data_IF_382378459372
#
_entry.id   IF_382378459372
#
_cell.length_a   1.000
_cell.length_b   1.000
_cell.length_c   1.000
_cell.angle_alpha   90.00
_cell.angle_beta   90.00
_cell.angle_gamma   90.00
#
_symmetry.space_group_name_H-M   'P 1'
#
loop_
_entity.id
_entity.type
_entity.pdbx_description
1 polymer ?
#
# COMPACT_ATOMS: atom_id res chain seq x y z
N UNK A 1 -0.87 13.05 21.89
CA UNK A 1 -0.71 14.19 21.72
C UNK A 1 -1.86 13.94 20.33
N UNK A 2 -3.01 15.05 20.61
CA UNK A 2 -4.03 14.78 19.43
C UNK A 2 -3.76 14.94 17.77
N UNK A 3 -3.34 13.84 17.12
CA UNK A 3 -3.09 14.05 16.08
C UNK A 3 -4.01 14.54 14.92
N UNK A 4 -5.40 14.86 15.50
CA UNK A 4 -7.02 15.72 15.15
C UNK A 4 -6.52 16.60 13.62
N UNK A 5 -5.36 17.20 13.59
CA UNK A 5 -5.93 18.35 12.64
C UNK A 5 -5.98 18.51 11.24
N UNK A 6 -5.61 17.04 10.91
CA UNK A 6 -6.02 17.29 9.65
C UNK A 6 -6.72 15.99 8.91
N UNK A 7 -7.74 15.54 9.77
CA UNK A 7 -8.90 14.80 9.44
C UNK A 7 -9.67 14.89 8.50
N UNK A 8 -10.15 16.15 8.73
CA UNK A 8 -12.00 16.79 8.01
C UNK A 8 -11.75 17.04 6.61
N UNK A 9 -10.32 17.05 5.85
CA UNK A 9 -10.00 17.02 4.71
C UNK A 9 -10.52 15.57 3.64
N UNK A 10 -10.58 14.67 4.14
CA UNK A 10 -10.63 13.47 4.04
C UNK A 10 -12.17 13.11 3.78
N UNK A 11 -12.50 13.71 4.81
CA UNK A 11 -14.04 13.44 5.13
C UNK A 11 -14.93 13.89 4.44
N UNK A 12 -14.65 15.14 4.00
CA UNK A 12 -15.26 16.09 2.95
C UNK A 12 -15.30 15.90 1.99
N UNK A 13 -13.86 15.48 0.79
CA UNK A 13 -13.46 16.14 -0.25
C UNK A 13 -13.32 14.22 -0.85
N UNK A 14 -13.15 13.42 0.06
CA UNK A 14 -12.22 11.87 -0.55
C UNK A 14 -13.69 10.85 -0.80
N UNK A 15 -13.18 10.10 -1.27
CA UNK A 15 -14.47 8.78 -1.62
C UNK A 15 -13.25 7.61 -1.75
N UNK A 16 -13.29 6.72 -1.47
CA UNK A 16 -12.53 5.65 -1.66
C UNK A 16 -13.44 4.39 -2.75
N UNK A 17 -12.68 4.41 -3.74
CA UNK A 17 -13.33 3.54 -5.11
C UNK A 17 -12.87 1.90 -4.38
N UNK A 18 -13.94 1.06 -4.70
CA UNK A 18 -12.86 -1.12 -4.18
C UNK A 18 -14.12 -1.79 -5.05
N UNK A 19 -13.55 -2.92 -5.36
CA UNK A 19 -14.31 -3.93 -5.44
C UNK A 19 -14.54 -4.22 -6.78
N UNK A 20 -13.35 -3.88 -7.45
CA UNK A 20 -12.85 -3.89 -8.99
C UNK A 20 -11.31 -4.36 -9.00
N UNK A 21 -11.25 -5.13 -10.18
CA UNK A 21 -9.64 -5.00 -11.08
C UNK A 21 -9.62 -3.83 -12.12
N UNK A 22 -10.62 -3.61 -12.41
CA UNK A 22 -10.43 -2.27 -13.67
C UNK A 22 -11.43 -0.86 -13.28
N UNK A 23 -10.86 0.09 -13.32
CA UNK A 23 -11.45 1.73 -12.67
C UNK A 23 -12.59 1.96 -14.05
N UNK A 24 -12.34 2.02 -14.75
CA UNK A 24 -13.07 2.30 -16.03
C UNK A 24 -13.80 1.96 -17.15
N UNK A 25 -15.21 1.38 -16.77
CA UNK A 25 -16.47 0.55 -18.53
C UNK A 25 -16.33 1.57 -19.17
N UNK A 26 -15.38 1.30 -19.91
CA UNK A 26 -16.01 2.41 -21.22
C UNK A 26 -15.59 1.82 -22.48
N UNK A 27 -16.59 1.90 -23.29
CA UNK A 27 -16.58 1.18 -24.65
C UNK A 27 -16.56 0.24 -24.34
N UNK A 28 -17.19 -1.44 -23.82
CA UNK A 28 -17.44 -2.78 -24.24
C UNK A 28 -16.46 -3.67 -23.94
N UNK A 29 -15.14 -3.01 -24.08
CA UNK A 29 -13.64 -4.78 -24.61
C UNK A 29 -12.58 -4.41 -23.71
N UNK A 30 -12.87 -3.18 -22.83
CA UNK A 30 -11.49 -2.93 -21.75
C UNK A 30 -11.33 -3.74 -20.74
N UNK A 31 -12.48 -4.18 -20.17
CA UNK A 31 -12.87 -4.39 -18.70
C UNK A 31 -13.56 -5.99 -18.93
N UNK A 32 -13.34 -6.76 -20.01
CA UNK A 32 -14.52 -7.61 -20.27
C UNK A 32 -14.49 -8.86 -18.69
N UNK A 33 -16.00 -8.60 -17.76
CA UNK A 33 -16.19 -9.62 -17.34
C UNK A 33 -15.93 -8.78 -15.32
N UNK A 34 -15.37 -7.61 -15.32
CA UNK A 34 -14.71 -7.35 -14.27
C UNK A 34 -16.35 -6.31 -13.22
N UNK A 35 -16.32 -6.35 -12.05
CA UNK A 35 -17.29 -5.90 -11.56
C UNK A 35 -17.30 -4.31 -11.44
N UNK A 36 -18.31 -3.67 -11.07
CA UNK A 36 -18.00 -2.30 -11.08
C UNK A 36 -17.41 -1.82 -10.12
N UNK A 37 -16.81 -0.64 -10.12
CA UNK A 37 -16.04 -0.29 -8.54
C UNK A 37 -17.34 0.18 -7.98
N UNK A 38 -17.13 0.04 -6.79
CA UNK A 38 -18.33 0.87 -5.39
C UNK A 38 -17.66 2.03 -4.97
N UNK A 39 -18.40 2.66 -4.49
CA UNK A 39 -18.09 4.15 -3.76
C UNK A 39 -18.10 3.91 -2.62
N UNK A 40 -17.27 4.12 -1.50
CA UNK A 40 -17.47 4.90 -0.40
C UNK A 40 -17.18 6.06 0.60
N UNK A 41 -18.14 6.33 1.13
CA UNK A 41 -17.06 7.79 1.99
C UNK A 41 -16.43 7.16 3.23
N UNK A 42 -15.80 7.99 3.49
CA UNK A 42 -14.28 8.02 4.85
C UNK A 42 -15.31 8.52 5.55
N UNK A 43 -15.16 8.28 7.47
CA UNK A 43 -15.85 8.14 8.58
C UNK A 43 -14.78 8.68 9.44
N UNK A 44 -13.68 8.14 9.75
CA UNK A 44 -12.33 8.82 10.30
C UNK A 44 -11.71 8.47 9.31
N UNK A 45 -10.29 9.24 9.65
CA UNK A 45 -8.82 9.51 8.87
C UNK A 45 -7.93 9.28 9.90
N UNK A 46 -6.94 8.69 9.90
CA UNK A 46 -5.44 9.69 10.50
C UNK A 46 -4.12 9.17 9.54
N UNK A 47 -3.45 10.01 9.30
CA UNK A 47 -2.24 10.72 8.69
C UNK A 47 -1.19 12.14 9.02
N UNK A 48 -1.45 12.19 10.08
CA UNK A 48 -1.29 13.05 11.27
C UNK A 48 0.04 13.23 11.58
N UNK A 49 0.55 12.06 11.59
CA UNK A 49 1.96 11.90 11.95
C UNK A 49 2.85 12.48 10.54
N UNK A 50 2.49 11.81 9.39
CA UNK A 50 3.26 12.49 8.35
C UNK A 50 3.80 13.94 8.01
N UNK A 51 2.64 14.74 8.64
CA UNK A 51 2.78 16.16 8.67
C UNK A 51 3.60 16.26 9.85
N UNK A 52 3.26 16.06 11.12
CA UNK A 52 4.47 16.32 11.94
C UNK A 52 5.32 15.80 11.67
N UNK A 53 6.03 14.61 10.92
CA UNK A 53 7.52 14.21 10.72
C UNK A 53 8.22 14.90 9.77
N UNK A 54 6.96 16.30 9.26
CA UNK A 54 7.38 17.48 8.11
C UNK A 54 7.36 16.34 6.65
N UNK A 55 6.83 15.51 6.39
CA UNK A 55 7.10 14.62 5.25
C UNK A 55 7.68 14.04 5.45
N UNK A 56 8.55 12.91 6.10
CA UNK A 56 9.96 12.34 5.96
C UNK A 56 9.70 11.11 6.54
N UNK A 57 8.73 10.89 7.19
CA UNK A 57 8.34 9.51 7.50
C UNK A 57 7.14 9.32 7.39
N UNK A 58 6.44 8.32 7.96
CA UNK A 58 4.68 7.53 8.44
C UNK A 58 4.15 8.28 7.13
N UNK A 59 4.62 7.73 5.32
CA UNK A 59 3.96 8.05 4.50
C UNK A 59 3.00 7.02 4.09
N UNK A 60 1.37 7.07 4.82
CA UNK A 60 0.38 6.00 4.87
C UNK A 60 -0.65 6.99 5.52
N UNK A 61 -1.95 6.57 5.12
CA UNK A 61 -3.18 6.80 5.66
C UNK A 61 -3.74 5.75 6.27
N UNK A 62 -4.42 5.83 7.40
CA UNK A 62 -5.63 5.03 7.58
C UNK A 62 -6.20 5.76 7.42
N UNK A 63 -7.60 4.92 6.71
CA UNK A 63 -9.18 5.37 6.74
C UNK A 63 -10.40 4.13 6.99
N UNK A 64 -11.24 5.28 8.16
CA UNK A 64 -12.08 3.96 8.26
C UNK A 64 -13.61 4.34 7.11
N UNK A 65 -14.17 3.88 6.28
CA UNK A 65 -14.67 3.40 5.29
C UNK A 65 -15.96 3.92 6.26
N UNK A 66 -17.76 4.59 5.45
CA UNK A 66 -18.58 4.56 5.45
C UNK A 66 -19.67 3.33 6.03
N UNK A 67 -19.69 2.05 4.75
CA UNK A 67 -19.83 1.25 4.76
C UNK A 67 -18.95 -0.13 5.16
N UNK A 68 -19.69 -1.07 5.57
CA UNK A 68 -18.96 -2.45 5.75
C UNK A 68 -18.59 -3.19 4.64
N UNK A 69 -17.23 -3.40 3.75
CA UNK A 69 -17.06 -4.07 2.33
C UNK A 69 -17.56 -5.63 2.83
N UNK A 70 -18.40 -6.39 2.26
CA UNK A 70 -19.04 -7.18 1.69
C UNK A 70 -19.12 -7.46 0.60
N UNK A 71 -18.81 -9.02 0.19
CA UNK A 71 -19.02 -9.63 -0.90
C UNK A 71 -17.88 -10.76 -1.24
N UNK A 72 -18.24 -11.62 -2.03
CA UNK A 72 -17.20 -12.92 -2.50
C UNK A 72 -16.10 -12.21 -3.25
N UNK A 73 -15.70 -11.16 -3.87
CA UNK A 73 -14.41 -10.31 -4.58
C UNK A 73 -13.64 -9.44 -3.62
N UNK A 74 -13.68 -9.39 -2.07
CA UNK A 74 -13.76 -8.74 -1.35
C UNK A 74 -13.24 -9.35 0.26
N UNK A 75 -11.74 -9.06 -0.14
CA UNK A 75 -10.79 -9.82 0.85
C UNK A 75 -9.94 -8.70 1.46
N UNK A 76 -10.03 -9.57 3.03
CA UNK A 76 -8.67 -8.65 3.85
C UNK A 76 -7.47 -9.14 3.38
N UNK A 77 -6.31 -8.25 3.73
CA UNK A 77 -4.96 -8.54 3.60
C UNK A 77 -4.70 -8.99 5.07
N UNK A 78 -3.90 -10.24 5.49
CA UNK A 78 -3.22 -10.01 6.70
C UNK A 78 -2.21 -8.73 6.74
N UNK A 79 -2.37 -8.28 8.18
CA UNK A 79 -0.61 -7.45 8.32
C UNK A 79 -0.02 -7.74 8.49
N UNK A 80 1.40 -7.34 8.01
CA UNK A 80 2.74 -8.12 8.57
C UNK A 80 3.17 -8.14 9.58
N UNK A 81 3.18 -7.31 10.67
CA UNK A 81 3.55 -7.03 12.01
C UNK A 81 2.49 -8.34 12.73
N UNK A 82 0.98 -8.31 12.45
CA UNK A 82 0.67 -9.92 13.48
C UNK A 82 0.55 -11.29 12.44
N UNK A 83 1.23 -11.12 11.40
CA UNK A 83 1.74 -12.31 10.21
C UNK A 83 2.63 -12.86 10.53
N UNK A 84 3.66 -12.65 10.65
CA UNK A 84 5.28 -12.50 10.70
C UNK A 84 5.33 -13.66 9.96
N UNK A 85 5.73 -13.76 8.39
CA UNK A 85 6.25 -14.30 7.57
C UNK A 85 8.00 -14.23 7.34
N UNK A 86 8.70 -15.52 7.90
CA UNK A 86 10.27 -15.71 7.83
C UNK A 86 10.35 -15.53 6.57
N UNK A 87 11.74 -15.29 6.30
CA UNK A 87 12.15 -14.61 4.95
C UNK A 87 12.09 -16.19 4.05
N UNK A 88 12.56 -17.42 4.58
CA UNK A 88 12.85 -18.95 4.03
C UNK A 88 10.85 -19.42 3.64
N UNK A 89 10.24 -18.89 4.25
CA UNK A 89 8.78 -18.85 4.02
C UNK A 89 8.44 -17.97 3.22
N UNK A 90 8.90 -16.89 2.16
CA UNK A 90 8.38 -16.25 1.03
C UNK A 90 8.58 -16.65 0.11
N UNK A 91 7.07 -17.10 -0.59
CA UNK A 91 6.73 -18.00 -1.98
C UNK A 91 7.23 -16.51 -2.89
N UNK A 92 6.49 -15.19 -2.81
CA UNK A 92 6.39 -14.54 -3.68
C UNK A 92 6.23 -13.14 -2.92
N UNK A 93 6.44 -11.88 -3.40
CA UNK A 93 6.85 -10.30 -3.54
C UNK A 93 6.33 -9.74 -4.48
N UNK A 94 5.21 -9.12 -4.40
CA UNK A 94 4.41 -8.34 -5.71
C UNK A 94 3.83 -6.88 -5.23
N UNK A 95 4.02 -6.42 -5.66
CA UNK A 95 3.23 -4.45 -5.54
C UNK A 95 2.40 -4.61 -6.62
N UNK A 96 1.65 -3.83 -6.25
CA UNK A 96 0.19 -3.59 -7.80
C UNK A 96 -0.30 -2.23 -7.25
N UNK A 97 -1.15 -1.75 -8.44
CA UNK A 97 -1.50 -0.39 -8.32
C UNK A 97 -2.25 -0.31 -9.93
N UNK A 98 -3.11 1.17 -10.25
CA UNK A 98 -3.75 1.21 -10.96
C UNK A 98 -3.15 2.68 -11.84
N UNK A 99 -1.72 3.27 -11.28
CA UNK A 99 -1.16 3.99 -11.71
C UNK A 99 -0.88 4.06 -13.24
N UNK A 100 -0.65 4.99 -14.51
CA UNK A 100 0.00 4.97 -15.48
C UNK A 100 1.27 4.48 -15.48
N UNK A 101 0.60 3.49 -16.82
CA UNK A 101 2.04 3.19 -17.41
C UNK A 101 2.74 3.86 -18.83
N UNK A 102 4.31 3.84 -18.34
CA UNK A 102 5.28 4.21 -19.27
C UNK A 102 4.89 4.09 -20.96
N UNK A 103 4.41 4.71 -21.72
CA UNK A 103 4.06 4.45 -23.46
C UNK A 103 5.51 5.57 -24.18
N UNK A 104 5.49 5.19 -25.43
CA UNK A 104 6.11 5.67 -26.22
C UNK A 104 6.05 7.78 -25.95
N UNK A 105 4.93 8.12 -26.43
CA UNK A 105 4.04 9.20 -26.50
C UNK A 105 4.35 10.18 -24.66
N UNK A 106 4.54 8.92 -23.44
CA UNK A 106 4.19 9.60 -22.42
C UNK A 106 3.97 8.65 -21.08
N UNK A 107 2.61 9.19 -20.67
CA UNK A 107 2.42 8.22 -19.85
C UNK A 107 0.77 7.93 -19.92
N UNK A 108 0.01 6.68 -19.88
CA UNK A 108 -1.03 5.99 -20.19
C UNK A 108 -1.65 5.88 -19.21
N UNK A 109 -2.96 5.79 -18.79
CA UNK A 109 -3.42 5.76 -17.79
C UNK A 109 -4.06 4.37 -17.57
N UNK A 110 -3.69 3.46 -16.84
CA UNK A 110 -3.78 2.28 -16.56
C UNK A 110 -5.67 2.00 -16.15
N UNK A 111 -6.08 0.93 -16.91
CA UNK A 111 -7.56 0.94 -16.77
C UNK A 111 -7.39 -0.47 -15.86
N UNK A 112 -6.49 -1.35 -16.00
CA UNK A 112 -6.75 -2.97 -15.18
C UNK A 112 -5.77 -2.81 -13.89
N UNK A 113 -6.23 -2.98 -13.34
CA UNK A 113 -5.20 -3.40 -12.11
C UNK A 113 -3.71 -4.23 -12.62
N UNK A 114 -2.53 -3.71 -12.85
CA UNK A 114 -1.34 -3.75 -12.81
C UNK A 114 -0.35 -4.58 -11.51
N UNK A 115 0.02 -5.72 -11.61
CA UNK A 115 0.64 -6.02 -10.44
C UNK A 115 2.71 -6.27 -11.31
N UNK A 116 3.38 -6.21 -10.20
CA UNK A 116 4.88 -6.27 -10.77
C UNK A 116 5.10 -7.25 -9.37
N UNK A 117 5.81 -8.54 -9.63
CA UNK A 117 6.62 -9.62 -9.19
C UNK A 117 8.08 -9.26 -8.86
N UNK A 118 8.46 -9.06 -7.69
CA UNK A 118 9.88 -8.67 -6.83
C UNK A 118 10.92 -10.28 -6.69
N UNK A 119 11.86 -9.85 -6.83
CA UNK A 119 12.71 -11.48 -6.10
C UNK A 119 12.90 -11.09 -4.77
N UNK A 120 13.27 -10.35 -3.91
CA UNK A 120 13.13 -9.68 -2.89
C UNK A 120 13.47 -8.53 -2.73
N UNK A 121 13.23 -8.35 -1.03
CA UNK A 121 13.34 -6.98 -0.74
C UNK A 121 14.62 -6.75 -0.69
N UNK A 122 15.02 -5.17 -0.58
CA UNK A 122 16.44 -5.06 -0.92
C UNK A 122 17.25 -5.02 0.56
N UNK A 123 18.34 -4.94 0.48
CA UNK A 123 18.92 -5.00 2.13
C UNK A 123 18.97 -3.38 2.77
N UNK A 124 18.38 -3.81 3.85
CA UNK A 124 18.19 -2.32 5.16
C UNK A 124 19.08 -1.13 4.65
N UNK A 125 20.27 -1.43 4.93
CA UNK A 125 21.32 -0.52 4.53
C UNK A 125 21.36 -0.10 3.01
N UNK A 126 21.30 -0.94 1.98
CA UNK A 126 21.10 -0.26 0.79
C UNK A 126 20.33 0.95 0.49
N UNK A 127 18.44 0.48 1.29
CA UNK A 127 17.90 0.91 1.01
C UNK A 127 17.63 1.73 1.68
N UNK A 128 18.49 1.92 3.39
CA UNK A 128 18.18 3.47 3.83
C UNK A 128 19.64 4.54 2.81
N UNK A 129 20.57 4.02 2.30
CA UNK A 129 20.98 5.21 1.32
C UNK A 129 20.30 6.12 0.21
N UNK A 130 19.27 5.26 -0.79
CA UNK A 130 18.53 5.52 -1.23
C UNK A 130 17.61 5.91 -0.85
N UNK A 131 16.94 5.72 0.19
CA UNK A 131 15.47 6.29 0.51
C UNK A 131 16.08 7.31 1.23
N UNK A 132 17.03 7.82 2.18
CA UNK A 132 17.04 8.69 3.26
C UNK A 132 15.95 8.83 3.92
N UNK A 133 15.13 7.34 4.38
CA UNK A 133 14.66 7.69 5.76
C UNK A 133 14.62 5.91 6.25
N UNK A 134 14.21 6.55 7.56
CA UNK A 134 13.94 4.77 8.22
C UNK A 134 13.41 4.09 8.52
N UNK A 135 12.30 4.54 7.96
CA UNK A 135 10.86 3.66 7.72
C UNK A 135 10.78 3.17 6.74
N UNK A 136 11.91 3.50 5.58
CA UNK A 136 11.85 2.32 4.46
C UNK A 136 11.66 0.75 4.16
N UNK A 137 10.44 0.25 3.43
CA UNK A 137 11.50 -1.30 2.64
C UNK A 137 11.30 -0.68 1.20
N UNK A 138 12.48 -1.40 1.10
CA UNK A 138 12.91 -1.22 -0.80
C UNK A 138 12.71 -2.39 -1.62
N UNK A 139 11.76 -2.35 -2.42
CA UNK A 139 11.84 -3.41 -3.67
C UNK A 139 13.21 -3.17 -4.94
N UNK A 140 13.75 -4.03 -5.28
CA UNK A 140 14.61 -3.19 -6.96
C UNK A 140 13.72 -3.38 -7.62
N UNK A 141 13.41 -2.01 -8.21
CA UNK A 141 12.64 -1.55 -9.48
C UNK A 141 13.57 -1.52 -10.86
N UNK A 142 12.56 -1.95 -11.94
CA UNK A 142 13.32 -2.38 -13.03
C UNK A 142 12.64 -1.37 -14.08
N UNK A 143 13.07 -0.87 -15.41
CA UNK A 143 12.47 -0.67 -15.97
C UNK A 143 11.01 -0.98 -16.53
N UNK A 144 10.95 -2.47 -16.79
CA UNK A 144 9.36 -3.03 -16.79
C UNK A 144 8.61 -3.19 -15.24
N UNK A 145 8.76 -3.04 -14.61
CA UNK A 145 8.61 -2.99 -12.96
C UNK A 145 8.83 -1.78 -11.89
N UNK A 146 8.35 -0.91 -12.62
CA UNK A 146 8.66 0.41 -12.10
C UNK A 146 7.17 0.93 -11.81
N UNK A 147 7.45 2.41 -11.03
CA UNK A 147 5.57 2.77 -10.19
C UNK A 147 5.26 4.12 -10.97
N UNK A 148 4.53 4.55 -11.22
CA UNK A 148 4.33 5.43 -11.90
C UNK A 148 3.28 6.60 -11.70
N UNK A 149 2.98 7.87 -11.96
CA UNK A 149 2.27 8.67 -10.91
C UNK A 149 0.76 7.84 -11.23
N UNK A 150 0.27 8.12 -9.63
CA UNK A 150 -1.23 6.91 -9.35
C UNK A 150 -1.22 5.48 -8.91
N UNK A 151 -0.22 5.18 -8.50
CA UNK A 151 0.52 3.72 -7.72
C UNK A 151 0.43 4.22 -6.24
N UNK A 152 1.12 5.32 -6.07
CA UNK A 152 1.21 5.57 -4.67
C UNK A 152 0.03 5.28 -3.71
N UNK A 153 0.16 4.41 -2.42
CA UNK A 153 -0.56 3.89 -1.78
C UNK A 153 -0.81 2.40 -1.84
N UNK A 154 -0.24 2.30 -3.28
CA UNK A 154 -0.62 0.84 -3.56
C UNK A 154 0.48 -0.18 -2.57
N UNK A 155 0.05 -1.43 -2.60
CA UNK A 155 0.55 -2.52 -1.47
C UNK A 155 1.56 -3.17 -1.87
N UNK A 156 3.07 -3.33 -0.98
CA UNK A 156 3.62 -4.68 -1.02
C UNK A 156 3.50 -5.39 -0.17
N UNK A 157 3.21 -6.67 -0.59
CA UNK A 157 2.58 -7.11 -0.38
C UNK A 157 3.33 -8.90 -0.35
N UNK A 158 3.49 -9.99 0.61
CA UNK A 158 4.05 -11.27 0.64
C UNK A 158 3.31 -12.69 0.61
N UNK A 159 3.51 -13.47 -0.19
CA UNK A 159 2.89 -14.33 -0.22
C UNK A 159 3.87 -15.90 0.67
N UNK A 160 3.27 -16.22 1.91
CA UNK A 160 3.89 -16.68 2.89
C UNK A 160 3.65 -18.58 2.53
N UNK A 161 4.20 -19.77 2.73
CA UNK A 161 4.31 -21.08 2.73
C UNK A 161 2.83 -21.43 3.08
N UNK A 162 2.39 -21.05 3.94
CA UNK A 162 0.93 -21.32 4.25
C UNK A 162 -0.15 -20.89 3.55
N UNK A 163 0.21 -20.09 2.19
CA UNK A 163 -0.91 -19.51 1.63
C UNK A 163 -1.56 -18.52 1.47
N UNK A 164 -0.99 -17.78 2.95
CA UNK A 164 -1.49 -16.28 3.20
C UNK A 164 -0.62 -14.96 2.71
N UNK A 165 -1.28 -14.27 2.20
CA UNK A 165 -0.64 -12.87 1.88
C UNK A 165 -1.12 -11.95 3.24
N UNK A 166 0.87 -11.23 3.06
CA UNK A 166 0.33 -10.06 3.78
C UNK A 166 0.95 -8.94 3.64
N UNK A 167 0.38 -7.48 4.02
CA UNK A 167 1.09 -6.37 3.38
C UNK A 167 2.49 -5.97 4.81
N UNK A 168 3.31 -5.91 3.61
CA UNK A 168 4.86 -5.41 4.00
C UNK A 168 4.36 -3.95 4.56
N UNK A 169 4.14 -2.93 2.87
CA UNK A 169 4.21 -1.55 3.01
C UNK A 169 3.41 -1.01 2.32
N UNK A 170 3.40 0.04 2.23
CA UNK A 170 2.87 0.99 1.29
C UNK A 170 3.34 1.61 0.70
N UNK A 171 2.93 1.97 -0.72
CA UNK A 171 4.00 3.09 -2.28
C UNK A 171 3.98 4.06 -1.68
N UNK A 172 5.36 5.02 -1.39
CA UNK A 172 5.67 6.46 -1.29
C UNK A 172 6.12 6.73 -2.57
N UNK A 173 7.05 6.26 -3.36
CA UNK A 173 7.55 6.40 -4.57
C UNK A 173 8.72 5.99 -5.26
N UNK A 174 9.01 6.02 -6.49
CA UNK A 174 10.35 5.06 -6.93
C UNK A 174 10.90 6.09 -7.96
N UNK A 175 11.50 5.56 -9.04
CA UNK A 175 12.29 6.30 -9.85
C UNK A 175 11.38 7.00 -10.74
N UNK A 176 10.88 8.18 -11.29
CA UNK A 176 10.21 8.64 -11.66
C UNK A 176 9.93 8.21 -13.13
N UNK A 177 9.22 7.72 -13.77
CA UNK A 177 8.81 7.50 -15.04
C UNK A 177 8.94 8.20 -16.43
N UNK A 178 9.23 9.47 -15.99
CA UNK A 178 9.86 10.48 -17.27
C UNK A 178 12.03 10.01 -17.47
N UNK A 179 12.10 9.77 -16.00
CA UNK A 179 13.35 9.46 -16.28
C UNK A 179 13.71 8.33 -16.74
N UNK A 180 12.99 6.77 -16.09
CA UNK A 180 13.33 6.18 -16.73
C UNK A 180 13.53 5.92 -18.20
N UNK A 181 11.83 6.80 -19.05
CA UNK A 181 11.87 6.57 -20.10
C UNK A 181 12.77 7.11 -20.80
N UNK A 182 13.96 8.26 -20.12
CA UNK A 182 14.77 9.05 -20.83
C UNK A 182 16.34 8.21 -20.52
N UNK A 183 16.16 7.44 -19.84
CA UNK A 183 17.04 6.22 -19.90
C UNK A 183 18.15 6.23 -18.34
N UNK A 184 17.30 6.99 -17.75
CA UNK A 184 17.90 7.09 -16.28
C UNK A 184 17.80 5.20 -15.80
N UNK A 185 19.06 4.98 -15.15
CA UNK A 185 18.57 4.14 -14.20
C UNK A 185 17.76 3.78 -13.36
N UNK A 186 16.63 2.80 -13.20
CA UNK A 186 15.93 2.54 -12.14
C UNK A 186 17.03 2.42 -10.68
N UNK A 187 16.16 3.13 -9.59
CA UNK A 187 16.99 3.30 -8.70
C UNK A 187 16.21 2.16 -7.20
N UNK A 188 15.01 2.54 -7.12
CA UNK A 188 13.97 1.61 -6.34
C UNK A 188 12.67 1.86 -6.04
N UNK A 189 12.03 0.79 -5.51
CA UNK A 189 10.51 1.43 -5.35
C UNK A 189 10.70 1.57 -3.75
N UNK A 190 10.17 2.33 -3.24
CA UNK A 190 10.24 2.76 -2.16
C UNK A 190 8.97 3.04 -1.19
N UNK A 191 8.74 1.92 0.04
CA UNK A 191 7.53 1.56 0.63
C UNK A 191 7.89 2.21 1.83
N UNK A 192 6.75 2.36 2.71
CA UNK A 192 6.82 2.68 3.81
C UNK A 192 6.62 1.73 4.57
N UNK A 193 7.82 1.13 5.86
CA UNK A 193 7.54 0.04 6.41
C UNK A 193 6.83 0.27 7.70
N UNK A 194 5.27 -0.50 7.44
CA UNK A 194 3.99 -0.33 8.10
C UNK A 194 4.22 -1.17 9.61
N UNK A 195 5.50 -1.95 9.83
CA UNK A 195 5.24 -2.81 10.72
C UNK A 195 6.02 -1.89 11.73
N UNK A 196 6.64 -0.64 11.30
CA UNK A 196 7.41 0.10 12.32
C UNK A 196 6.36 1.26 13.27
N UNK A 197 4.93 1.25 12.40
CA UNK A 197 3.76 1.54 12.82
C UNK A 197 2.34 0.94 13.44
N UNK A 198 3.09 -0.42 13.70
CA UNK A 198 2.12 -1.31 14.23
C UNK A 198 1.44 -0.97 14.96
N UNK A 199 1.50 -0.58 16.55
CA UNK A 199 0.59 0.10 17.16
C UNK A 199 -0.41 0.95 16.93
N UNK A 200 0.21 2.06 16.24
CA UNK A 200 -0.78 2.91 15.56
C UNK A 200 -1.95 1.90 14.64
N UNK A 201 -1.25 1.05 14.05
CA UNK A 201 -2.88 0.38 13.23
C UNK A 201 -3.77 -0.33 13.98
N UNK A 202 -2.98 -0.62 14.94
CA UNK A 202 -3.80 -1.73 16.35
C UNK A 202 -5.07 -0.90 16.98
N UNK A 203 -4.04 0.35 17.39
CA UNK A 203 -5.13 1.53 18.06
C UNK A 203 -6.16 1.70 17.31
N UNK A 204 -5.42 2.49 15.77
CA UNK A 204 -7.12 2.40 15.06
C UNK A 204 -7.91 1.60 14.97
N UNK A 205 -7.42 0.28 14.46
CA UNK A 205 -8.18 -0.90 13.86
C UNK A 205 -8.73 -1.68 15.72
N UNK A 206 -8.67 -1.12 16.71
CA UNK A 206 -9.21 -1.93 17.98
C UNK A 206 -8.27 -2.75 18.18
N UNK A 207 -7.19 -3.58 17.54
CA UNK A 207 -6.83 -4.41 18.27
C UNK A 207 -5.87 -4.52 19.19
N UNK A 208 -5.54 -3.34 19.91
CA UNK A 208 -5.01 -3.26 21.13
C UNK A 208 -5.48 -3.89 22.22
N UNK A 209 -7.07 -3.54 22.06
CA UNK A 209 -8.22 -4.10 23.11
C UNK A 209 -7.92 -5.16 23.41
N UNK A 210 -7.94 -6.20 22.50
CA UNK A 210 -7.52 -7.68 21.95
C UNK A 210 -6.43 -8.25 22.52
N UNK A 211 -5.34 -7.79 22.23
CA UNK A 211 -4.17 -7.59 22.97
C UNK A 211 -3.91 -7.74 24.50
N UNK A 212 -4.52 -6.40 24.95
CA UNK A 212 -4.79 -6.16 26.59
C UNK A 212 -5.52 -7.12 26.98
N UNK A 213 -6.74 -7.80 26.15
CA UNK A 213 -7.40 -8.94 27.15
C UNK A 213 -6.72 -10.20 27.21
N UNK A 214 -5.76 -10.64 25.86
CA UNK A 214 -5.21 -12.28 25.86
C UNK A 214 -3.77 -11.69 27.06
N UNK A 215 -3.25 -10.84 27.37
CA UNK A 215 -2.30 -10.10 28.09
C UNK A 215 -3.10 -10.84 29.59
N UNK A 216 -3.83 -10.30 29.81
CA UNK A 216 -4.85 -10.53 31.43
C UNK A 216 -5.00 -11.80 31.51
N UNK A 217 -5.22 -12.86 30.31
CA UNK A 217 -5.91 -14.01 30.66
C UNK A 217 -4.67 -14.94 30.83
N UNK A 218 -3.10 -14.23 30.25
CA UNK A 218 -2.00 -15.12 30.46
C UNK A 218 -1.70 -14.83 31.41
N UNK A 219 -2.24 -13.95 31.94
CA UNK A 219 -1.70 -13.71 33.75
C UNK A 219 -1.95 -14.75 34.73
N UNK A 220 -3.65 -14.96 34.48
CA UNK A 220 -4.67 -15.56 35.11
C UNK A 220 -4.43 -16.54 35.35
#
# INVERSE_FOLDING_TARGET
VSFGYYQEESLKKYTVLYGSNCIQQRNGNLCNNAPEMKLSGIIRAQYGRFFNEKCLMADFALLELEDTIEGPLTNYICLGHRNIIRKEDQIRLTGYGWGSIPSSDGEELANNLQLVNFPKTMNRLKCLKISKTEDAICAIESRVASTCRGDSGGGLVVLGSTGQWSLLGVLSYGTECKELRRGNPPRAQVYTDISLYAMDIDIFTGYDTVLRDLYLKHLS
#
